data_IF_175653994952
#
_entry.id   IF_175653994952
#
_cell.length_a   1.000
_cell.length_b   1.000
_cell.length_c   1.000
_cell.angle_alpha   90.00
_cell.angle_beta   90.00
_cell.angle_gamma   90.00
#
_symmetry.space_group_name_H-M   'P 1'
#
loop_
_entity.id
_entity.type
_entity.pdbx_description
1 polymer ?
#
# COMPACT_ATOMS: atom_id res chain seq x y z
N UNK A 1 -10.76 -0.90 -6.42
CA UNK A 1 -9.28 -1.69 -6.83
C UNK A 1 -10.00 -3.24 -7.36
N UNK A 2 -9.78 -3.60 -8.15
CA UNK A 2 -9.98 -5.16 -8.77
C UNK A 2 -8.70 -5.78 -9.14
N UNK A 3 -7.84 -5.33 -9.72
CA UNK A 3 -6.40 -5.38 -10.39
C UNK A 3 -5.51 -4.79 -9.57
N UNK A 4 -4.10 -5.54 -9.49
CA UNK A 4 -2.72 -5.28 -9.09
C UNK A 4 -2.73 -3.52 -10.13
N UNK A 5 -2.97 -3.65 -11.46
CA UNK A 5 -3.00 -2.30 -12.32
C UNK A 5 -3.60 -1.48 -11.80
N UNK A 6 -4.91 -1.30 -11.39
CA UNK A 6 -5.72 -0.49 -10.30
C UNK A 6 -4.77 -0.07 -9.03
N UNK A 7 -4.44 -1.21 -8.10
CA UNK A 7 -3.09 -0.99 -6.99
C UNK A 7 -2.13 0.01 -7.03
N UNK A 8 -1.25 -0.19 -8.62
CA UNK A 8 -0.57 0.44 -8.89
C UNK A 8 -0.73 1.82 -9.17
N UNK A 9 -2.29 2.12 -9.97
CA UNK A 9 -2.44 3.35 -10.31
C UNK A 9 -2.76 4.58 -9.03
N UNK A 10 -3.53 3.48 -7.82
CA UNK A 10 -3.80 4.25 -6.55
C UNK A 10 -2.29 4.60 -5.54
N UNK A 11 -1.43 4.01 -5.89
CA UNK A 11 -0.56 3.97 -5.22
C UNK A 11 0.66 5.17 -5.82
N UNK A 12 -0.07 6.18 -6.07
CA UNK A 12 0.71 7.39 -6.13
C UNK A 12 1.51 8.27 -5.14
N UNK A 13 2.11 8.99 -5.67
CA UNK A 13 3.06 10.19 -4.17
C UNK A 13 1.95 10.75 -4.08
N UNK A 14 2.47 10.74 -2.46
CA UNK A 14 1.33 11.60 -1.20
C UNK A 14 0.51 10.22 -0.64
N UNK A 15 0.05 9.40 -1.38
CA UNK A 15 -1.16 8.26 -1.14
C UNK A 15 -1.18 7.77 0.21
N UNK A 16 -1.97 8.11 1.05
CA UNK A 16 -1.79 6.90 2.36
C UNK A 16 -2.31 5.56 2.40
N UNK A 17 -1.45 4.59 2.30
CA UNK A 17 -1.74 3.32 2.67
C UNK A 17 -1.79 3.02 4.27
N UNK A 18 -2.17 2.23 5.15
CA UNK A 18 -2.84 1.11 6.09
C UNK A 18 -2.04 -0.16 5.93
N UNK A 19 -0.85 -0.44 6.59
CA UNK A 19 -0.06 -1.62 6.42
C UNK A 19 -0.22 -2.31 7.42
N UNK A 20 -0.75 -3.58 7.41
CA UNK A 20 -0.49 -4.89 8.24
C UNK A 20 0.19 -6.22 8.22
N UNK A 21 1.05 -6.14 8.97
CA UNK A 21 1.27 -7.45 8.65
C UNK A 21 0.56 -8.85 9.49
N UNK A 22 0.44 -9.66 8.21
CA UNK A 22 -0.41 -10.93 8.30
C UNK A 22 0.76 -11.95 9.06
N UNK A 23 2.15 -11.93 8.62
CA UNK A 23 3.28 -13.21 8.94
C UNK A 23 3.48 -12.98 10.50
N UNK A 24 2.67 -13.35 11.15
CA UNK A 24 3.54 -13.74 12.68
C UNK A 24 2.28 -13.40 13.88
N UNK A 25 1.28 -13.15 13.35
CA UNK A 25 0.21 -12.54 14.21
C UNK A 25 -0.38 -11.11 14.33
N UNK A 26 -0.81 -10.36 12.75
CA UNK A 26 -1.48 -9.68 12.35
C UNK A 26 -0.87 -8.34 13.35
N UNK A 27 0.74 -8.19 12.97
CA UNK A 27 1.10 -7.14 13.75
C UNK A 27 0.78 -5.53 12.94
N UNK A 28 -0.10 -4.32 13.76
CA UNK A 28 -0.07 -3.27 13.02
C UNK A 28 1.00 -2.72 12.96
N UNK A 29 1.17 -2.18 11.70
CA UNK A 29 2.36 -1.29 10.85
C UNK A 29 1.75 0.14 10.92
N UNK A 30 1.06 0.60 11.10
CA UNK A 30 0.72 2.44 10.78
C UNK A 30 0.08 2.48 9.60
N UNK A 31 -0.15 3.67 9.52
CA UNK A 31 -0.58 4.53 7.82
C UNK A 31 0.87 4.76 7.65
N UNK A 32 0.84 4.70 6.65
CA UNK A 32 2.51 4.99 5.62
C UNK A 32 2.09 5.65 4.18
N UNK A 33 2.91 6.77 4.52
CA UNK A 33 2.21 8.01 3.03
C UNK A 33 3.42 7.03 1.88
N UNK A 34 3.10 6.88 0.80
CA UNK A 34 4.27 6.53 -0.50
C UNK A 34 5.24 8.15 -0.96
N UNK A 35 6.48 8.18 -0.40
CA UNK A 35 7.14 8.83 -1.10
C UNK A 35 8.13 8.51 -2.10
N UNK A 36 7.55 7.30 -3.17
CA UNK A 36 8.25 7.58 -4.23
C UNK A 36 7.70 6.69 -4.56
N UNK A 37 7.75 6.79 -6.16
CA UNK A 37 7.16 5.44 -6.95
C UNK A 37 8.19 5.12 -8.36
N UNK A 38 8.29 4.16 -8.95
CA UNK A 38 8.74 3.68 -9.91
C UNK A 38 7.91 2.45 -10.95
N UNK A 39 8.68 2.16 -12.00
CA UNK A 39 7.95 1.02 -12.82
C UNK A 39 7.64 0.08 -11.96
N UNK A 40 9.17 -0.82 -11.23
CA UNK A 40 8.97 -1.73 -10.39
C UNK A 40 8.76 -1.90 -9.28
N UNK A 41 8.56 -0.76 -8.38
CA UNK A 41 8.67 -0.51 -6.91
C UNK A 41 7.87 0.52 -6.93
N UNK A 42 7.43 0.47 -4.96
CA UNK A 42 6.92 1.36 -4.20
C UNK A 42 7.88 1.59 -3.42
N UNK A 43 8.10 3.47 -2.72
CA UNK A 43 8.71 3.46 -0.92
C UNK A 43 8.05 4.41 -0.32
N UNK A 44 7.48 3.98 0.82
CA UNK A 44 6.89 4.43 1.99
C UNK A 44 7.72 5.51 2.34
N UNK A 45 7.23 6.48 3.35
CA UNK A 45 7.85 7.48 4.40
C UNK A 45 7.83 6.17 5.38
N UNK A 46 8.60 6.50 6.28
CA UNK A 46 8.68 6.06 7.64
C UNK A 46 9.83 6.09 8.45
N UNK A 47 9.67 6.97 9.23
CA UNK A 47 10.59 7.05 10.34
C UNK A 47 11.76 8.12 10.15
N UNK A 48 11.44 9.03 8.70
CA UNK A 48 12.38 9.66 7.82
C UNK A 48 13.12 8.99 6.86
N UNK A 49 13.11 7.56 6.37
CA UNK A 49 13.85 6.55 5.68
C UNK A 49 12.53 6.40 4.63
N UNK A 50 13.38 5.74 3.61
CA UNK A 50 12.38 5.13 2.25
C UNK A 50 12.35 3.45 3.15
N UNK A 51 11.33 3.40 2.68
CA UNK A 51 10.86 1.39 2.85
C UNK A 51 10.44 0.69 1.91
N UNK A 52 10.94 0.40 0.81
CA UNK A 52 10.87 -0.22 -0.23
C UNK A 52 9.88 -1.57 -0.62
N UNK A 53 8.64 -1.51 -1.19
CA UNK A 53 8.36 -2.12 -1.54
C UNK A 53 8.06 -3.07 -3.03
N UNK A 54 8.88 -3.70 -3.41
CA UNK A 54 8.90 -4.39 -4.91
C UNK A 54 7.46 -4.87 -5.13
N UNK A 55 7.36 -5.00 -6.32
CA UNK A 55 5.75 -5.01 -6.93
C UNK A 55 6.21 -6.73 -6.93
N UNK A 56 5.34 -7.67 -6.54
CA UNK A 56 5.14 -9.32 -6.35
C UNK A 56 4.89 -9.02 -7.91
N UNK A 57 4.20 -10.67 -8.46
CA UNK A 57 3.85 -11.09 -9.65
C UNK A 57 2.43 -11.38 -9.16
N UNK A 58 1.61 -10.96 -10.07
CA UNK A 58 0.44 -10.58 -10.04
C UNK A 58 -0.53 -12.09 -9.46
N UNK A 59 0.28 -13.39 -9.49
CA UNK A 59 -0.23 -14.38 -8.93
C UNK A 59 0.20 -14.47 -7.66
N UNK A 60 0.86 -13.22 -6.73
CA UNK A 60 1.21 -13.39 -4.97
C UNK A 60 0.34 -12.17 -5.05
N UNK A 61 -0.85 -11.33 -5.61
CA UNK A 61 -1.48 -10.61 -5.21
C UNK A 61 -2.64 -10.49 -4.95
N UNK A 62 -3.35 -10.60 -4.00
CA UNK A 62 -5.06 -10.63 -4.07
C UNK A 62 -5.49 -9.14 -3.90
N UNK A 63 -6.37 -8.66 -4.28
CA UNK A 63 -6.64 -7.42 -4.06
C UNK A 63 -8.43 -7.65 -4.54
N UNK A 64 -8.61 -6.96 -3.01
CA UNK A 64 -9.89 -7.16 -2.64
C UNK A 64 -10.64 -5.60 -2.12
N UNK A 65 -11.97 -4.93 -2.73
CA UNK A 65 -12.07 -3.86 -2.46
C UNK A 65 -11.29 -2.47 -2.56
N UNK A 66 -10.70 -1.65 -1.41
CA UNK A 66 -9.67 -0.71 -1.23
C UNK A 66 -7.91 -1.25 -0.73
N UNK A 67 -8.25 -2.73 -0.10
CA UNK A 67 -7.39 -3.62 0.26
C UNK A 67 -5.85 -4.14 -0.81
N UNK A 68 -5.39 -4.56 -0.74
CA UNK A 68 -4.35 -5.80 -1.22
C UNK A 68 -3.57 -5.98 -0.32
N UNK A 69 -3.03 -7.75 -0.73
CA UNK A 69 -2.77 -8.76 0.41
C UNK A 69 -1.53 -9.32 -0.69
N UNK A 70 -0.76 -9.26 0.04
CA UNK A 70 0.89 -9.83 -0.64
C UNK A 70 0.70 -10.99 -0.06
N UNK A 71 1.00 -12.27 -1.08
CA UNK A 71 1.29 -13.81 -0.97
C UNK A 71 3.06 -13.73 -1.22
N UNK A 72 3.41 -14.28 0.52
CA UNK A 72 4.80 -14.99 0.24
C UNK A 72 4.78 -16.59 0.46
N UNK A 73 5.00 -17.13 -1.04
CA UNK A 73 5.30 -18.65 -0.47
C UNK A 73 3.70 -19.05 -0.48
N UNK A 74 3.10 -18.72 -0.79
CA UNK A 74 1.26 -19.14 -0.65
C UNK A 74 0.68 -18.39 0.74
N UNK A 75 1.43 -17.90 1.61
CA UNK A 75 0.82 -17.53 2.74
C UNK A 75 0.65 -15.79 2.58
N UNK A 76 -0.12 -15.31 3.39
CA UNK A 76 -0.43 -13.72 3.69
C UNK A 76 0.62 -13.09 4.17
N UNK A 77 1.33 -12.38 3.84
CA UNK A 77 2.39 -11.74 4.51
C UNK A 77 1.97 -10.24 5.04
N UNK A 78 1.52 -9.75 3.78
CA UNK A 78 1.22 -8.26 3.89
C UNK A 78 0.02 -7.64 3.50
N UNK A 79 -0.48 -7.05 4.16
CA UNK A 79 -1.97 -6.27 3.67
C UNK A 79 -1.79 -4.92 3.82
N UNK A 80 -2.01 -4.27 2.27
CA UNK A 80 -2.26 -2.49 2.17
C UNK A 80 -3.66 -2.35 2.70
N UNK A 81 -4.20 -0.96 2.88
CA UNK A 81 -5.44 -0.40 2.69
C UNK A 81 -5.15 0.54 2.09
N UNK A 82 -5.64 1.49 1.34
CA UNK A 82 -5.95 2.46 0.91
C UNK A 82 -6.88 3.32 2.20
N UNK A 83 -6.08 4.14 2.46
CA UNK A 83 -6.52 5.54 3.67
C UNK A 83 -6.86 6.63 2.96
N UNK A 84 -8.23 6.60 2.21
CA UNK A 84 -9.01 8.13 1.30
C UNK A 84 -8.60 9.02 2.67
N UNK A 85 -8.03 9.83 1.95
CA UNK A 85 -7.91 11.13 3.05
C UNK A 85 -9.37 11.63 2.57
N UNK A 86 -9.85 12.32 3.69
CA UNK A 86 -11.28 13.28 3.22
C UNK A 86 -10.57 14.39 2.00
N UNK A 87 -11.70 14.48 1.30
CA UNK A 87 -11.28 15.78 0.91
C UNK A 87 -10.93 16.82 1.81
N UNK A 88 -10.04 17.47 1.41
CA UNK A 88 -9.74 18.57 1.82
C UNK A 88 -10.69 19.66 1.19
N UNK A 89 -11.63 20.13 1.78
CA UNK A 89 -12.25 21.34 1.87
C UNK A 89 -11.15 22.44 1.74
N UNK A 90 -10.50 22.81 0.28
CA UNK A 90 -10.15 24.17 0.14
C UNK A 90 -10.82 25.03 0.47
N UNK A 91 -10.69 25.84 2.18
CA UNK A 91 -11.42 26.98 2.16
C UNK A 91 -10.79 27.81 1.89
N UNK A 92 -11.76 28.53 0.43
CA UNK A 92 -11.23 30.04 -0.18
C UNK A 92 -11.57 30.66 0.41
N UNK A 93 -10.94 31.80 1.54
CA UNK A 93 -11.08 32.77 2.32
C UNK A 93 -10.18 33.93 1.71
#
# INVERSE_FOLDING_TARGET
>A
MRTLADVKRKMELGSNWHCVRLSGGNEDMGVREVGKVQGNAVAFLSGGKLSWLWWPKAKDVQVQGNSFTIFRNGKPALRYTLVEQAPQTVSTK
#
